data_IF_433238627931
#
_entry.id   IF_433238627931
#
_cell.length_a   1.000
_cell.length_b   1.000
_cell.length_c   1.000
_cell.angle_alpha   90.00
_cell.angle_beta   90.00
_cell.angle_gamma   90.00
#
_symmetry.space_group_name_H-M   'P 1'
#
loop_
_entity.id
_entity.type
_entity.pdbx_description
1 polymer ?
#
# COMPACT_ATOMS: atom_id res chain seq x y z
N UNK A 1 27.33 -36.83 -7.85
CA UNK A 1 24.91 -37.15 -7.76
C UNK A 1 24.90 -35.80 -6.98
N UNK A 2 24.97 -34.61 -7.88
CA UNK A 2 23.40 -34.11 -8.54
C UNK A 2 23.77 -33.39 -9.67
N UNK A 3 24.70 -33.26 -10.01
CA UNK A 3 25.14 -32.37 -11.43
C UNK A 3 23.90 -31.70 -12.07
N UNK A 4 22.89 -32.77 -12.00
CA UNK A 4 21.22 -32.08 -12.58
C UNK A 4 20.30 -30.62 -11.89
N UNK A 5 21.17 -30.19 -10.82
CA UNK A 5 20.19 -29.40 -10.57
C UNK A 5 20.91 -27.88 -10.62
N UNK A 6 21.90 -27.86 -10.95
CA UNK A 6 22.54 -26.57 -11.20
C UNK A 6 22.79 -26.18 -12.67
N UNK A 7 22.96 -25.08 -13.03
CA UNK A 7 22.61 -24.90 -14.61
C UNK A 7 24.18 -24.24 -14.96
N UNK A 8 24.72 -24.29 -16.03
CA UNK A 8 25.59 -24.17 -16.20
C UNK A 8 26.54 -23.20 -16.13
N UNK A 9 25.39 -21.91 -15.81
CA UNK A 9 25.75 -20.30 -15.26
C UNK A 9 26.29 -20.46 -14.19
N UNK A 10 25.63 -21.64 -13.06
CA UNK A 10 25.71 -21.56 -11.66
C UNK A 10 26.92 -22.19 -11.76
N UNK A 11 27.30 -23.22 -12.29
CA UNK A 11 28.38 -24.07 -12.09
C UNK A 11 29.80 -23.09 -12.16
N UNK A 12 29.87 -22.47 -13.53
CA UNK A 12 30.90 -21.22 -14.15
C UNK A 12 30.88 -20.27 -12.81
N UNK A 13 29.96 -19.73 -12.26
CA UNK A 13 29.79 -18.47 -11.04
C UNK A 13 30.75 -19.30 -9.90
N UNK A 14 29.79 -20.72 -9.31
CA UNK A 14 30.61 -21.28 -8.35
C UNK A 14 32.38 -21.47 -8.50
N UNK A 15 32.55 -22.18 -9.50
CA UNK A 15 34.23 -21.81 -9.77
C UNK A 15 35.15 -20.64 -10.13
N UNK A 16 34.15 -19.23 -10.11
CA UNK A 16 34.83 -18.54 -9.93
C UNK A 16 35.16 -17.96 -8.63
N UNK A 17 34.16 -18.46 -7.77
CA UNK A 17 34.45 -18.38 -6.39
C UNK A 17 35.59 -18.63 -5.52
N UNK A 18 36.07 -18.01 -4.37
CA UNK A 18 37.21 -18.51 -3.88
C UNK A 18 37.25 -19.68 -3.16
N UNK A 19 37.86 -21.12 -2.55
CA UNK A 19 37.29 -22.31 -2.66
C UNK A 19 36.48 -21.88 -1.25
N UNK A 20 36.78 -20.99 -0.46
CA UNK A 20 36.45 -20.85 1.20
C UNK A 20 34.93 -20.57 0.78
N UNK A 21 34.60 -20.23 -0.37
CA UNK A 21 32.93 -19.04 -0.44
C UNK A 21 32.34 -20.66 -1.09
N UNK A 22 33.06 -21.06 -2.13
CA UNK A 22 32.40 -21.86 -3.07
C UNK A 22 31.73 -23.90 -2.70
N UNK A 23 33.26 -23.73 -1.34
CA UNK A 23 32.82 -25.09 -0.22
C UNK A 23 31.19 -25.10 0.17
N UNK A 24 31.65 -23.85 1.02
CA UNK A 24 30.33 -23.90 2.10
C UNK A 24 28.83 -23.93 1.27
N UNK A 25 29.31 -23.06 0.12
CA UNK A 25 27.61 -23.13 -0.35
C UNK A 25 27.30 -24.78 -1.12
N UNK A 26 28.18 -25.41 -1.73
CA UNK A 26 28.18 -26.37 -2.14
C UNK A 26 27.23 -27.19 -1.18
N UNK A 27 28.20 -27.18 -0.19
CA UNK A 27 27.40 -28.47 1.03
C UNK A 27 25.89 -27.89 1.69
N UNK A 28 26.04 -26.61 2.00
CA UNK A 28 24.30 -26.27 2.30
C UNK A 28 23.40 -26.79 0.89
N UNK A 29 23.96 -26.63 -0.27
CA UNK A 29 22.95 -27.34 -1.26
C UNK A 29 22.62 -28.45 -1.22
N UNK A 30 24.03 -29.43 -0.77
CA UNK A 30 23.62 -30.72 -0.92
C UNK A 30 22.98 -31.31 0.55
N UNK A 31 23.02 -30.71 1.62
CA UNK A 31 22.06 -30.94 3.30
C UNK A 31 20.62 -30.32 2.53
N UNK A 32 20.46 -30.10 1.38
CA UNK A 32 18.82 -29.41 1.16
C UNK A 32 18.91 -28.27 2.25
N UNK A 33 19.77 -27.19 3.12
CA UNK A 33 19.51 -26.35 3.80
C UNK A 33 19.28 -24.93 2.82
N UNK A 34 20.11 -25.08 1.40
CA UNK A 34 19.88 -24.09 0.52
C UNK A 34 19.06 -24.60 -1.17
N UNK A 35 17.96 -24.47 -1.17
CA UNK A 35 17.50 -24.60 -2.51
C UNK A 35 18.25 -23.91 -3.79
N UNK A 36 18.11 -24.51 -4.73
CA UNK A 36 18.89 -23.86 -6.05
C UNK A 36 18.31 -22.49 -6.10
N UNK A 37 17.45 -22.55 -6.50
CA UNK A 37 16.44 -21.23 -6.56
C UNK A 37 16.81 -20.17 -5.96
N UNK A 38 17.68 -20.28 -4.09
CA UNK A 38 18.01 -19.34 -3.71
C UNK A 38 19.42 -19.20 -3.68
N UNK A 39 20.31 -20.23 -4.19
CA UNK A 39 21.24 -20.33 -4.69
C UNK A 39 21.46 -19.48 -5.78
N UNK A 40 20.73 -19.71 -7.15
CA UNK A 40 21.04 -18.77 -7.88
C UNK A 40 20.93 -17.22 -7.73
N UNK A 41 20.22 -16.91 -6.85
CA UNK A 41 19.83 -15.42 -6.29
C UNK A 41 20.76 -15.31 -5.68
N UNK A 42 21.29 -15.76 -4.75
CA UNK A 42 22.93 -15.57 -4.05
C UNK A 42 24.08 -15.27 -5.01
N UNK A 43 23.87 -16.03 -5.94
CA UNK A 43 25.31 -15.76 -6.87
C UNK A 43 24.51 -14.10 -7.91
N UNK A 44 23.54 -14.11 -8.33
CA UNK A 44 23.04 -12.58 -8.46
C UNK A 44 23.60 -11.98 -7.65
N UNK A 45 23.26 -12.21 -5.93
CA UNK A 45 23.75 -10.91 -5.48
C UNK A 45 25.29 -10.56 -5.02
N UNK A 46 25.35 -11.83 -6.01
CA UNK A 46 27.32 -11.67 -5.58
C UNK A 46 27.71 -11.01 -6.45
N UNK A 47 27.26 -11.37 -8.10
CA UNK A 47 27.63 -9.90 -8.91
C UNK A 47 27.40 -9.02 -9.01
N UNK A 48 26.19 -8.59 -8.34
CA UNK A 48 25.70 -7.27 -8.33
C UNK A 48 26.37 -6.15 -6.91
N UNK A 49 26.94 -6.87 -5.90
CA UNK A 49 27.69 -6.28 -4.71
C UNK A 49 28.98 -6.38 -5.03
N UNK A 50 29.92 -7.19 -5.97
CA UNK A 50 31.46 -7.24 -5.48
C UNK A 50 31.64 -7.83 -4.34
N UNK A 51 30.55 -8.18 -3.12
CA UNK A 51 31.14 -8.54 -2.14
C UNK A 51 31.10 -10.37 -1.73
N UNK A 52 32.02 -10.80 -2.62
CA UNK A 52 32.37 -12.32 -2.62
C UNK A 52 32.31 -13.24 -1.33
N UNK A 53 33.16 -12.22 -0.42
CA UNK A 53 34.06 -12.74 0.57
C UNK A 53 33.04 -13.14 2.02
N UNK A 54 31.44 -12.24 1.68
CA UNK A 54 30.07 -11.69 2.24
C UNK A 54 28.95 -13.02 1.92
N UNK A 55 29.28 -14.03 0.70
CA UNK A 55 28.00 -14.55 0.42
C UNK A 55 27.56 -15.71 1.23
N UNK A 56 28.79 -16.45 1.95
CA UNK A 56 28.33 -17.64 2.81
C UNK A 56 27.58 -17.40 4.16
N UNK A 57 27.90 -15.79 4.79
CA UNK A 57 27.31 -15.07 6.29
C UNK A 57 25.60 -14.67 4.83
N UNK A 58 25.78 -14.15 3.70
CA UNK A 58 24.27 -13.79 3.32
C UNK A 58 23.43 -15.24 2.86
N UNK A 59 24.46 -16.02 2.52
CA UNK A 59 23.13 -17.10 2.73
C UNK A 59 21.86 -17.43 3.97
N UNK A 60 22.82 -17.22 5.02
CA UNK A 60 22.11 -17.60 6.25
C UNK A 60 21.29 -16.11 6.37
N UNK A 61 21.35 -15.04 5.75
CA UNK A 61 21.26 -13.64 6.50
C UNK A 61 19.60 -13.94 4.99
N UNK A 62 19.94 -14.49 4.07
CA UNK A 62 18.57 -14.37 2.80
C UNK A 62 17.94 -15.13 3.28
N UNK A 63 18.49 -16.45 3.91
CA UNK A 63 16.96 -16.98 5.18
C UNK A 63 16.19 -16.28 5.78
N UNK A 64 17.17 -15.71 6.65
CA UNK A 64 16.55 -14.94 7.79
C UNK A 64 15.28 -13.48 7.65
N UNK A 65 16.51 -12.65 6.61
CA UNK A 65 15.08 -11.58 5.63
C UNK A 65 14.05 -12.56 5.22
N UNK A 66 13.57 -13.29 4.35
CA UNK A 66 12.83 -13.91 4.21
C UNK A 66 11.77 -14.68 4.98
N UNK A 67 12.05 -15.09 6.02
CA UNK A 67 11.34 -15.17 7.36
C UNK A 67 10.65 -14.02 7.84
N UNK A 68 11.52 -12.89 7.64
CA UNK A 68 11.07 -11.29 8.01
C UNK A 68 9.96 -10.82 7.20
N UNK A 69 9.63 -11.49 5.68
CA UNK A 69 8.65 -11.36 4.58
C UNK A 69 9.51 -9.91 3.98
N UNK A 70 10.86 -9.95 3.49
CA UNK A 70 11.35 -9.02 2.79
C UNK A 70 11.53 -10.02 1.38
N UNK A 71 11.35 -9.35 0.42
CA UNK A 71 11.31 -9.82 -0.91
C UNK A 71 12.68 -9.74 -1.64
N UNK A 72 13.24 -10.19 -1.28
CA UNK A 72 15.20 -10.12 -1.04
C UNK A 72 15.19 -10.56 -2.86
N UNK A 73 14.68 -11.66 -3.54
CA UNK A 73 14.65 -12.11 -4.91
C UNK A 73 14.39 -11.33 -5.56
N UNK A 74 13.02 -10.37 -5.10
CA UNK A 74 12.88 -9.32 -6.15
C UNK A 74 13.47 -8.10 -5.88
N UNK A 75 14.23 -7.64 -4.62
CA UNK A 75 15.07 -6.62 -4.80
C UNK A 75 16.60 -7.08 -6.08
N UNK A 76 17.03 -8.53 -6.08
CA UNK A 76 18.39 -8.84 -6.72
C UNK A 76 17.84 -8.97 -8.23
N UNK A 77 16.43 -9.12 -9.03
CA UNK A 77 16.51 -9.19 -9.87
C UNK A 77 15.83 -7.99 -11.07
N UNK A 78 15.47 -6.99 -9.71
CA UNK A 78 14.81 -5.40 -10.34
C UNK A 78 16.73 -4.54 -10.11
N UNK A 79 17.41 -4.96 -9.73
CA UNK A 79 18.56 -4.34 -9.20
C UNK A 79 19.32 -4.96 -10.18
N UNK A 80 19.14 -6.29 -10.95
CA UNK A 80 20.34 -6.60 -12.08
C UNK A 80 19.73 -6.32 -13.73
N UNK A 81 18.49 -6.33 -13.36
CA UNK A 81 17.53 -5.63 -14.88
C UNK A 81 18.15 -4.22 -14.89
N UNK A 82 18.44 -3.35 -13.97
CA UNK A 82 18.90 -2.17 -13.50
C UNK A 82 20.20 -1.58 -13.64
N UNK A 83 20.86 -2.62 -13.60
CA UNK A 83 22.68 -2.50 -13.42
C UNK A 83 22.67 -1.73 -12.13
N UNK A 84 21.91 -1.78 -11.07
CA UNK A 84 22.05 -1.06 -9.57
C UNK A 84 22.81 -2.84 -9.00
N UNK A 85 23.55 -1.74 -8.34
CA UNK A 85 24.47 -2.43 -6.77
C UNK A 85 23.76 -2.23 -5.52
N UNK A 86 23.80 -3.47 -5.45
CA UNK A 86 23.52 -4.09 -3.55
C UNK A 86 24.51 -4.20 -2.68
N UNK A 87 24.25 -3.68 -1.32
CA UNK A 87 24.35 -4.06 -0.28
C UNK A 87 24.09 -5.21 0.44
N UNK A 88 24.75 -6.65 0.70
CA UNK A 88 24.60 -7.91 1.31
C UNK A 88 24.94 -7.97 2.92
N UNK A 89 24.83 -6.77 3.44
CA UNK A 89 25.29 -6.31 4.50
C UNK A 89 23.76 -5.17 5.23
N UNK A 90 22.85 -4.97 4.18
CA UNK A 90 21.87 -4.25 4.54
C UNK A 90 20.73 -4.57 5.61
N UNK A 91 20.21 -3.73 6.89
CA UNK A 91 19.38 -4.07 7.60
C UNK A 91 18.10 -4.53 7.06
N UNK A 92 17.11 -5.64 7.09
CA UNK A 92 15.45 -5.54 7.02
C UNK A 92 15.15 -4.74 6.66
N UNK A 93 15.06 -3.25 7.25
CA UNK A 93 14.59 -1.81 6.62
C UNK A 93 15.17 -1.58 5.58
N UNK A 94 16.61 -1.98 5.22
CA UNK A 94 16.46 -1.21 3.98
C UNK A 94 16.57 -1.82 2.95
N UNK A 95 16.42 -3.03 3.15
CA UNK A 95 16.08 -4.06 1.75
C UNK A 95 14.67 -3.97 1.47
N UNK A 96 13.71 -3.37 2.43
CA UNK A 96 12.57 -3.06 1.85
C UNK A 96 12.33 -1.81 1.47
N UNK A 97 13.07 -0.92 1.30
CA UNK A 97 13.31 0.78 1.35
C UNK A 97 13.93 0.29 -0.15
N UNK A 98 14.75 -0.37 -0.38
CA UNK A 98 15.47 -0.76 -1.61
C UNK A 98 14.11 -1.54 -2.59
N UNK A 99 13.48 -2.43 -2.35
CA UNK A 99 12.28 -2.84 -3.18
C UNK A 99 11.68 -2.13 -3.05
N UNK A 100 10.70 -1.18 -2.51
CA UNK A 100 9.54 -0.16 -2.74
C UNK A 100 10.77 0.86 -3.91
N UNK A 101 11.81 1.03 -3.89
CA UNK A 101 12.06 2.73 -4.68
C UNK A 101 12.56 1.75 -6.17
N UNK A 102 12.93 0.52 -6.04
CA UNK A 102 12.98 -0.33 -7.42
C UNK A 102 11.46 -0.57 -8.21
N UNK A 103 10.70 -1.03 -7.14
CA UNK A 103 9.53 -1.34 -7.65
C UNK A 103 8.46 -0.44 -8.52
N UNK A 104 9.02 1.05 -7.34
CA UNK A 104 8.42 2.12 -8.29
C UNK A 104 8.89 2.93 -9.01
N UNK A 105 10.53 3.03 -9.35
CA UNK A 105 10.93 2.83 -10.62
C UNK A 105 10.74 1.83 -11.77
N UNK A 106 10.87 0.51 -11.30
CA UNK A 106 10.17 -0.11 -12.66
C UNK A 106 8.43 0.02 -13.23
N UNK A 107 7.74 0.36 -12.34
CA UNK A 107 6.21 0.67 -12.58
C UNK A 107 6.06 2.27 -13.58
N UNK A 108 7.20 2.89 -12.91
CA UNK A 108 7.71 4.31 -13.93
C UNK A 108 8.11 4.10 -15.42
N UNK A 109 8.90 2.82 -15.26
CA UNK A 109 9.78 2.79 -17.03
C UNK A 109 8.51 1.69 -17.25
N UNK A 110 7.62 0.99 -17.28
CA UNK A 110 6.23 0.27 -17.95
C UNK A 110 5.41 1.40 -18.16
N UNK A 111 5.17 2.26 -17.74
CA UNK A 111 4.33 3.43 -17.64
C UNK A 111 4.83 4.22 -18.71
N UNK A 112 5.88 4.16 -19.17
CA UNK A 112 6.72 5.71 -20.06
C UNK A 112 6.52 4.52 -21.21
N UNK A 113 7.31 3.18 -21.46
CA UNK A 113 6.95 2.69 -22.22
C UNK A 113 5.76 2.07 -23.02
N UNK A 114 4.92 1.63 -21.97
CA UNK A 114 3.59 1.14 -22.38
C UNK A 114 2.98 2.31 -23.12
N UNK A 115 2.91 3.73 -22.62
CA UNK A 115 2.25 4.62 -22.99
C UNK A 115 1.03 4.91 -23.26
N UNK A 116 0.12 4.02 -22.96
CA UNK A 116 -1.10 3.71 -22.84
C UNK A 116 -2.11 4.60 -23.17
N UNK A 117 -3.16 5.39 -24.01
CA UNK A 117 -3.66 6.14 -23.88
C UNK A 117 -5.14 6.04 -22.69
N UNK A 118 -5.93 6.93 -22.51
CA UNK A 118 -6.51 7.26 -21.89
C UNK A 118 -7.73 7.72 -22.44
N UNK A 119 -9.33 6.99 -22.60
CA UNK A 119 -10.25 7.98 -23.13
C UNK A 119 -10.87 8.83 -22.14
N UNK A 120 -10.85 9.72 -22.18
CA UNK A 120 -10.75 11.66 -20.95
C UNK A 120 -12.34 12.12 -21.57
N UNK A 121 -12.59 11.64 -23.07
CA UNK A 121 -13.13 12.51 -23.80
C UNK A 121 -14.48 13.07 -23.24
N UNK A 122 -15.27 12.02 -22.36
CA UNK A 122 -16.65 12.09 -21.89
C UNK A 122 -16.26 13.43 -20.77
N UNK A 123 -15.05 13.15 -20.37
CA UNK A 123 -14.94 14.31 -18.76
C UNK A 123 -14.49 15.11 -19.38
N UNK A 124 -13.88 15.42 -20.48
CA UNK A 124 -13.20 16.95 -20.92
C UNK A 124 -14.69 17.76 -21.44
N UNK A 125 -15.60 16.91 -22.10
CA UNK A 125 -16.86 17.77 -22.35
C UNK A 125 -17.52 18.72 -21.19
N UNK A 126 -17.92 18.09 -20.16
CA UNK A 126 -18.28 18.79 -19.11
C UNK A 126 -17.14 19.67 -18.43
N UNK A 127 -16.18 19.81 -18.32
CA UNK A 127 -14.64 20.72 -17.90
C UNK A 127 -14.96 21.78 -19.18
N UNK A 128 -14.64 23.31 -17.68
CA UNK A 128 -14.01 24.08 -18.26
C UNK A 128 -12.93 24.71 -19.76
N UNK A 129 -13.67 24.68 -20.54
CA UNK A 129 -12.24 24.63 -22.49
C UNK A 129 -11.11 25.43 -22.06
N UNK A 130 -10.88 25.67 -20.92
CA UNK A 130 -9.71 26.16 -20.36
C UNK A 130 -9.62 26.31 -18.86
N UNK A 131 -8.21 25.75 -18.59
CA UNK A 131 -8.08 25.95 -16.91
C UNK A 131 -6.30 25.46 -16.53
N UNK A 132 -6.13 26.24 -15.70
CA UNK A 132 -4.53 26.39 -15.44
C UNK A 132 -4.15 24.81 -14.79
N UNK A 133 -3.78 23.99 -16.01
CA UNK A 133 -3.71 22.35 -15.98
C UNK A 133 -3.87 21.51 -17.01
N UNK A 134 -4.14 20.68 -16.99
CA UNK A 134 -4.14 19.83 -18.10
C UNK A 134 -5.02 18.15 -17.49
N UNK A 135 -6.02 17.62 -18.48
CA UNK A 135 -6.24 15.77 -18.08
C UNK A 135 -5.04 15.10 -18.55
N UNK A 136 -4.60 14.27 -17.53
CA UNK A 136 -4.03 12.66 -17.54
C UNK A 136 -3.94 12.12 -18.65
N UNK A 137 -3.63 11.74 -19.85
CA UNK A 137 -4.14 11.30 -21.08
C UNK A 137 -3.31 9.87 -21.49
N UNK A 138 -2.41 9.84 -20.34
CA UNK A 138 -1.16 8.59 -20.88
C UNK A 138 -0.57 7.91 -19.65
N UNK A 139 -0.37 6.84 -19.65
CA UNK A 139 0.38 6.40 -18.43
C UNK A 139 1.41 6.75 -18.48
N UNK A 140 2.18 7.27 -19.12
CA UNK A 140 3.47 7.85 -18.91
C UNK A 140 3.01 9.41 -18.37
N UNK A 141 2.21 9.95 -18.89
CA UNK A 141 2.26 11.42 -17.90
C UNK A 141 1.21 10.67 -16.68
N UNK A 142 1.20 9.78 -16.14
CA UNK A 142 0.12 9.31 -14.97
C UNK A 142 1.72 9.01 -14.48
N UNK A 143 2.58 8.36 -15.02
CA UNK A 143 3.62 7.84 -14.52
C UNK A 143 4.46 9.60 -13.73
N UNK A 144 4.58 10.26 -14.88
CA UNK A 144 4.96 11.56 -14.34
C UNK A 144 4.36 12.09 -13.05
N UNK A 145 3.01 12.03 -13.18
CA UNK A 145 2.64 12.48 -12.13
C UNK A 145 2.67 11.80 -10.53
N UNK A 146 2.88 10.62 -11.00
CA UNK A 146 3.15 9.92 -9.40
C UNK A 146 4.74 10.56 -8.95
N UNK A 147 5.70 10.64 -10.19
CA UNK A 147 6.99 11.21 -9.88
C UNK A 147 7.04 12.50 -8.94
N UNK A 148 6.39 13.23 -9.24
CA UNK A 148 5.97 14.93 -8.80
C UNK A 148 5.61 14.95 -7.79
N UNK A 149 4.25 14.43 -7.68
CA UNK A 149 3.40 14.13 -5.98
C UNK A 149 3.63 13.23 -5.24
N UNK A 150 4.72 12.51 -5.61
CA UNK A 150 4.86 11.20 -4.46
C UNK A 150 3.74 10.69 -4.29
N UNK A 151 2.85 10.03 -5.52
CA UNK A 151 1.26 9.94 -5.49
C UNK A 151 1.86 8.06 -5.21
N UNK A 152 1.18 6.67 -5.31
CA UNK A 152 0.95 5.94 -5.87
C UNK A 152 0.24 5.52 -7.33
N UNK A 153 1.58 5.38 -8.31
CA UNK A 153 0.04 5.16 -10.12
C UNK A 153 -0.77 4.09 -10.15
N UNK A 154 0.24 3.04 -9.54
CA UNK A 154 -0.04 1.73 -9.96
C UNK A 154 -1.83 1.49 -9.22
N UNK A 155 -2.14 2.27 -8.77
CA UNK A 155 -3.91 1.87 -8.15
C UNK A 155 -4.62 2.18 -8.98
N UNK A 156 -3.98 3.92 -9.78
CA UNK A 156 -4.95 4.95 -10.63
C UNK A 156 -4.95 4.03 -12.10
N UNK A 157 -4.12 3.05 -12.30
CA UNK A 157 -3.82 3.03 -14.14
C UNK A 157 -4.77 2.08 -14.37
N UNK A 158 -5.25 0.77 -13.60
CA UNK A 158 -6.40 -0.17 -13.89
C UNK A 158 -7.96 0.95 -14.64
N UNK A 159 -7.93 1.57 -13.43
CA UNK A 159 -8.86 2.30 -13.13
C UNK A 159 -9.46 4.08 -14.75
N UNK A 160 -8.24 4.10 -14.57
CA UNK A 160 -8.03 5.07 -15.84
C UNK A 160 -8.20 4.56 -17.24
N UNK A 161 -7.46 3.14 -17.37
CA UNK A 161 -7.95 2.44 -18.57
C UNK A 161 -9.59 1.78 -18.81
N UNK A 162 -9.76 1.74 -18.14
CA UNK A 162 -11.04 1.02 -17.80
C UNK A 162 -12.18 2.44 -17.90
N UNK A 163 -11.82 3.29 -18.14
CA UNK A 163 -12.67 4.91 -17.89
C UNK A 163 -13.42 5.24 -16.35
N UNK A 164 -13.11 4.19 -15.40
CA UNK A 164 -13.95 4.50 -14.52
C UNK A 164 -14.01 5.82 -13.71
N UNK A 165 -12.21 6.36 -13.97
CA UNK A 165 -12.11 7.98 -13.72
C UNK A 165 -11.27 8.53 -14.61
N UNK A 166 -11.05 9.60 -14.48
CA UNK A 166 -9.96 10.53 -14.75
C UNK A 166 -9.34 11.38 -13.73
N UNK A 167 -8.08 11.59 -14.34
CA UNK A 167 -7.50 12.71 -13.60
C UNK A 167 -6.62 14.07 -14.25
N UNK A 168 -6.44 15.00 -13.33
CA UNK A 168 -6.02 16.18 -13.78
C UNK A 168 -5.45 16.62 -12.86
N UNK A 169 -4.21 17.17 -13.93
CA UNK A 169 -3.38 18.13 -13.17
C UNK A 169 -4.05 19.55 -13.20
N UNK A 170 -3.84 20.41 -12.08
CA UNK A 170 -4.46 21.47 -11.78
C UNK A 170 -3.93 22.41 -10.89
N UNK A 171 -3.20 23.72 -11.27
CA UNK A 171 -2.35 24.48 -10.66
C UNK A 171 -3.40 25.57 -9.86
N UNK A 172 -2.84 25.62 -8.88
CA UNK A 172 -3.41 27.06 -7.97
C UNK A 172 -2.52 27.55 -6.72
N UNK A 173 -2.06 28.77 -7.04
CA UNK A 173 -1.20 29.94 -6.46
C UNK A 173 0.29 29.53 -6.91
N UNK A 174 0.26 28.87 -7.45
CA UNK A 174 1.67 27.85 -8.73
C UNK A 174 1.93 26.32 -7.53
N UNK A 175 1.09 26.05 -6.89
CA UNK A 175 0.65 24.84 -6.15
C UNK A 175 0.10 23.48 -7.53
N UNK A 176 0.72 22.65 -7.60
CA UNK A 176 0.07 21.65 -8.14
C UNK A 176 -0.65 20.74 -7.62
N UNK A 177 -1.80 20.03 -7.94
CA UNK A 177 -2.97 19.72 -6.98
C UNK A 177 -3.17 18.41 -8.30
N UNK A 178 -3.56 17.06 -8.04
CA UNK A 178 -4.23 16.10 -8.49
C UNK A 178 -5.54 16.12 -8.17
N UNK A 179 -6.04 16.12 -9.46
CA UNK A 179 -7.50 16.20 -9.62
C UNK A 179 -8.43 15.09 -10.05
N UNK A 180 -8.96 13.80 -9.31
CA UNK A 180 -9.46 13.02 -9.15
C UNK A 180 -10.80 13.32 -9.86
N UNK A 181 -11.25 12.82 -11.13
CA UNK A 181 -13.29 13.08 -11.47
C UNK A 181 -13.65 11.30 -11.84
N UNK A 182 -14.99 11.66 -11.43
CA UNK A 182 -15.99 10.41 -11.69
C UNK A 182 -17.08 10.99 -12.42
N UNK A 183 -17.56 10.35 -13.32
CA UNK A 183 -18.52 10.33 -13.77
C UNK A 183 -19.84 10.17 -12.91
N UNK A 184 -21.15 11.16 -13.22
CA UNK A 184 -22.21 11.22 -12.29
C UNK A 184 -23.37 10.96 -13.08
N UNK A 185 -24.66 10.14 -12.65
CA UNK A 185 -25.39 9.91 -13.56
C UNK A 185 -26.56 10.77 -13.26
N UNK A 186 -26.56 11.78 -12.92
CA UNK A 186 -26.72 13.12 -12.57
C UNK A 186 -27.36 14.10 -13.94
N UNK A 187 -27.62 14.65 -14.80
CA UNK A 187 -27.57 15.16 -16.13
C UNK A 187 -27.19 16.58 -15.94
N UNK A 188 -27.44 17.42 -14.32
CA UNK A 188 -27.45 18.96 -14.01
C UNK A 188 -26.10 18.75 -13.75
N UNK A 189 -25.50 17.54 -13.22
CA UNK A 189 -23.70 17.98 -12.56
C UNK A 189 -23.06 16.28 -13.28
N UNK A 190 -22.69 16.26 -14.48
CA UNK A 190 -22.70 14.87 -14.99
C UNK A 190 -20.89 14.24 -14.71
N UNK A 191 -20.45 15.47 -14.26
CA UNK A 191 -18.60 14.82 -13.48
C UNK A 191 -19.16 15.68 -12.34
N UNK A 192 -18.12 14.98 -11.67
CA UNK A 192 -17.91 15.24 -10.11
C UNK A 192 -16.44 14.96 -9.64
N UNK A 193 -15.84 16.13 -8.80
CA UNK A 193 -14.68 15.98 -8.53
C UNK A 193 -14.56 14.64 -6.62
N UNK A 194 -13.88 13.80 -6.90
CA UNK A 194 -13.80 13.11 -5.81
C UNK A 194 -13.17 13.06 -4.58
N UNK A 195 -11.77 13.34 -5.27
CA UNK A 195 -10.52 13.65 -4.52
C UNK A 195 -9.86 14.76 -4.79
N UNK A 196 -8.97 15.86 -4.11
CA UNK A 196 -7.98 16.28 -4.72
C UNK A 196 -6.41 16.49 -3.82
N UNK A 197 -5.45 16.04 -4.36
CA UNK A 197 -4.33 15.53 -3.03
C UNK A 197 -3.17 16.50 -3.97
N UNK A 198 -2.42 16.72 -3.47
CA UNK A 198 -1.28 17.76 -3.09
C UNK A 198 -0.20 16.52 -2.76
N UNK A 199 1.18 17.23 -2.83
CA UNK A 199 2.60 16.14 -2.83
C UNK A 199 2.08 15.74 -1.05
N UNK A 200 2.55 14.47 -1.46
CA UNK A 200 2.55 13.30 -0.63
C UNK A 200 1.26 12.79 -0.17
N UNK A 201 0.33 13.04 -0.95
CA UNK A 201 -1.27 12.41 -0.27
C UNK A 201 -1.78 13.65 0.27
N UNK A 202 -1.34 14.45 0.43
CA UNK A 202 -1.46 15.77 1.15
C UNK A 202 -3.10 16.13 0.52
N UNK A 203 -4.19 16.23 1.64
CA UNK A 203 -5.95 17.32 1.31
C UNK A 203 -5.65 18.19 0.91
N UNK A 204 -5.98 18.39 0.10
CA UNK A 204 -6.40 20.09 -0.69
C UNK A 204 -7.15 20.54 0.51
N UNK A 205 -6.85 21.81 1.48
CA UNK A 205 -7.41 22.73 1.95
C UNK A 205 -8.70 23.26 1.32
N UNK A 206 -10.02 23.66 2.00
CA UNK A 206 -10.92 23.86 1.46
C UNK A 206 -11.44 24.85 0.59
N UNK A 207 -10.56 25.91 0.89
CA UNK A 207 -10.41 26.85 -0.37
C UNK A 207 -10.17 26.67 -1.35
N UNK A 208 -8.74 25.92 -1.23
CA UNK A 208 -8.27 25.16 -2.43
C UNK A 208 -9.15 24.23 -3.25
N UNK A 209 -10.05 23.70 -2.76
CA UNK A 209 -11.39 22.46 -3.20
C UNK A 209 -11.84 23.30 -4.00
N UNK A 210 -12.64 24.48 -3.39
CA UNK A 210 -13.65 25.35 -3.72
C UNK A 210 -13.06 26.10 -5.46
N UNK A 211 -11.51 26.73 -4.85
CA UNK A 211 -11.03 27.41 -6.71
C UNK A 211 -11.14 26.50 -7.22
N UNK A 212 -10.74 25.09 -7.12
CA UNK A 212 -10.31 24.06 -8.31
C UNK A 212 -11.77 23.69 -9.08
N UNK A 213 -12.59 23.44 -7.78
CA UNK A 213 -14.49 23.16 -8.41
C UNK A 213 -14.96 24.70 -9.79
N UNK A 214 -14.46 26.05 -8.97
CA UNK A 214 -14.60 26.77 -9.85
C UNK A 214 -14.12 27.12 -11.32
N UNK A 215 -12.45 26.43 -11.49
CA UNK A 215 -11.50 26.61 -12.48
C UNK A 215 -12.38 25.67 -12.96
N UNK A 216 -12.48 24.47 -13.04
CA UNK A 216 -13.08 23.11 -13.82
C UNK A 216 -14.09 23.65 -14.49
N UNK A 217 -15.02 24.37 -13.64
CA UNK A 217 -16.41 24.46 -13.96
C UNK A 217 -17.15 23.26 -13.44
N UNK A 218 -16.94 22.78 -12.37
CA UNK A 218 -17.72 21.68 -12.09
C UNK A 218 -18.38 22.04 -10.85
N UNK A 219 -20.01 22.08 -10.73
CA UNK A 219 -20.36 22.52 -9.95
C UNK A 219 -20.39 21.70 -8.82
N UNK A 220 -19.87 22.04 -7.37
CA UNK A 220 -19.94 21.72 -5.81
C UNK A 220 -21.54 20.92 -5.95
N UNK A 221 -21.46 19.40 -5.77
CA UNK A 221 -22.38 19.31 -4.93
C UNK A 221 -22.88 19.87 -3.86
N UNK A 222 -23.73 20.80 -3.60
CA UNK A 222 -23.99 21.10 -2.17
C UNK A 222 -23.65 20.06 -1.35
N UNK A 223 -22.62 20.46 -0.22
CA UNK A 223 -21.94 19.57 0.43
C UNK A 223 -23.44 19.47 1.47
N UNK A 224 -23.91 18.29 1.36
CA UNK A 224 -23.90 17.38 2.69
C UNK A 224 -22.41 17.18 3.00
N UNK A 225 -22.31 18.22 4.11
CA UNK A 225 -20.84 17.59 4.85
C UNK A 225 -20.88 16.23 4.83
N UNK A 226 -19.52 16.00 4.26
CA UNK A 226 -19.12 14.49 4.40
C UNK A 226 -20.55 13.46 5.19
N UNK A 227 -21.39 12.74 4.58
CA UNK A 227 -22.38 12.51 5.12
C UNK A 227 -21.90 12.07 6.17
N UNK A 228 -22.24 12.24 7.73
CA UNK A 228 -22.35 11.97 8.59
C UNK A 228 -23.03 10.63 8.49
N UNK A 229 -22.28 9.14 8.64
CA UNK A 229 -22.83 7.83 8.42
C UNK A 229 -24.28 8.60 8.31
N UNK A 230 -24.92 8.39 7.40
CA UNK A 230 -26.76 8.84 7.35
C UNK A 230 -27.05 7.36 8.79
N UNK A 231 -28.28 7.93 9.46
CA UNK A 231 -28.82 7.52 10.67
C UNK A 231 -28.85 5.85 10.39
N UNK A 232 -29.00 5.49 9.02
CA UNK A 232 -29.31 3.78 8.54
C UNK A 232 -27.59 3.53 8.49
N UNK A 233 -26.58 4.29 7.59
CA UNK A 233 -25.67 4.05 7.51
C UNK A 233 -24.58 3.41 9.01
N UNK A 234 -24.91 4.66 10.22
CA UNK A 234 -24.56 4.59 11.70
C UNK A 234 -25.29 3.08 12.05
N UNK A 235 -26.62 3.06 12.23
CA UNK A 235 -27.07 1.88 12.33
C UNK A 235 -26.92 0.55 11.88
N UNK A 236 -26.48 0.67 10.69
CA UNK A 236 -25.75 -0.38 9.66
C UNK A 236 -24.76 -1.10 10.21
N UNK A 237 -23.51 -0.14 10.67
CA UNK A 237 -22.26 -0.12 11.08
C UNK A 237 -22.14 -1.27 12.41
N UNK A 238 -23.25 0.00 13.21
CA UNK A 238 -23.29 -0.69 14.44
C UNK A 238 -24.17 -2.13 15.15
N UNK A 239 -25.34 -2.46 14.03
CA UNK A 239 -25.80 -4.03 13.52
C UNK A 239 -24.68 -4.70 13.73
N UNK A 240 -24.10 -4.33 12.51
CA UNK A 240 -22.55 -4.89 11.62
C UNK A 240 -21.89 -5.88 13.07
N UNK A 241 -21.19 -4.69 13.73
CA UNK A 241 -20.59 -4.86 15.12
C UNK A 241 -21.42 -5.89 16.32
N UNK A 242 -22.19 -5.36 16.70
CA UNK A 242 -23.32 -6.00 17.38
C UNK A 242 -23.53 -7.81 16.90
N UNK A 243 -23.46 -7.56 15.77
CA UNK A 243 -23.65 -9.11 15.11
C UNK A 243 -22.83 -9.91 15.04
N UNK A 244 -21.83 -9.60 14.33
CA UNK A 244 -20.47 -10.03 14.63
C UNK A 244 -19.84 -10.60 15.83
N UNK A 245 -20.01 -9.89 17.04
CA UNK A 245 -19.45 -9.62 18.35
C UNK A 245 -20.26 -11.15 18.81
N UNK A 246 -21.40 -11.23 18.33
CA UNK A 246 -22.44 -11.91 19.24
C UNK A 246 -21.95 -13.35 18.57
N UNK A 247 -21.34 -13.25 17.52
CA UNK A 247 -21.02 -14.85 16.81
C UNK A 247 -20.08 -15.09 17.31
N UNK A 248 -18.74 -14.62 17.49
CA UNK A 248 -17.54 -14.95 17.67
C UNK A 248 -17.26 -14.73 19.12
N UNK A 249 -18.26 -14.48 20.48
CA UNK A 249 -17.52 -14.39 21.36
C UNK A 249 -18.15 -15.35 22.25
N UNK A 250 -18.89 -16.75 21.55
CA UNK A 250 -19.13 -18.17 22.01
C UNK A 250 -18.18 -18.44 21.66
N UNK A 251 -17.90 -18.67 20.34
CA UNK A 251 -17.11 -19.55 19.83
C UNK A 251 -15.44 -19.49 20.34
N UNK A 252 -14.81 -18.01 20.55
CA UNK A 252 -14.36 -17.80 21.47
C UNK A 252 -14.17 -18.43 23.01
N UNK A 253 -14.71 -17.85 23.73
CA UNK A 253 -15.54 -18.62 24.84
C UNK A 253 -15.43 -20.59 25.11
N UNK A 254 -15.88 -20.47 23.65
CA UNK A 254 -15.41 -22.46 23.64
C UNK A 254 -14.04 -23.07 23.53
N UNK A 255 -13.56 -22.08 22.76
CA UNK A 255 -12.02 -22.37 22.57
C UNK A 255 -11.01 -22.14 23.79
N UNK A 256 -11.49 -21.31 25.06
CA UNK A 256 -11.10 -21.33 26.23
C UNK A 256 -10.03 -19.77 25.82
N UNK A 257 -10.10 -19.04 24.99
CA UNK A 257 -9.48 -17.85 24.61
C UNK A 257 -10.02 -16.30 25.54
N UNK A 258 -9.19 -16.06 26.57
CA UNK A 258 -8.89 -15.04 27.49
C UNK A 258 -9.25 -13.56 26.77
N UNK A 259 -8.91 -13.14 26.28
CA UNK A 259 -8.44 -11.98 25.29
C UNK A 259 -7.82 -12.21 23.83
N UNK A 260 -8.07 -11.18 22.93
CA UNK A 260 -8.05 -11.16 21.89
C UNK A 260 -7.05 -9.71 21.49
N UNK A 261 -5.83 -9.89 20.65
CA UNK A 261 -5.16 -8.34 20.67
C UNK A 261 -4.63 -8.11 19.09
N UNK A 262 -5.85 -7.62 18.08
CA UNK A 262 -5.12 -7.64 16.65
C UNK A 262 -4.38 -6.02 16.72
N UNK A 263 -3.01 -5.89 16.20
CA UNK A 263 -2.42 -4.76 15.67
C UNK A 263 -2.68 -4.72 14.58
N UNK A 264 -2.13 -3.25 13.98
CA UNK A 264 -2.55 -2.69 12.76
C UNK A 264 -1.52 -1.54 12.52
N UNK A 265 -1.14 -1.14 11.42
CA UNK A 265 -0.53 -0.39 10.97
C UNK A 265 -0.39 0.09 9.54
N UNK A 266 -0.87 1.72 9.69
CA UNK A 266 -0.97 1.82 8.16
C UNK A 266 -0.19 2.94 8.14
N UNK A 267 0.81 2.97 6.98
CA UNK A 267 1.44 3.95 6.33
C UNK A 267 1.51 3.88 5.11
N UNK A 268 1.54 5.22 4.94
CA UNK A 268 1.01 5.72 2.81
C UNK A 268 0.25 5.56 2.50
N UNK A 269 -0.14 4.77 1.85
CA UNK A 269 -1.17 4.40 1.33
C UNK A 269 -1.19 2.81 1.05
N UNK A 270 -0.98 2.03 2.31
CA UNK A 270 -0.78 0.80 2.75
C UNK A 270 -1.24 0.25 4.24
N UNK A 271 -1.82 -0.09 4.41
CA UNK A 271 -2.70 -0.31 5.91
C UNK A 271 -1.91 -2.51 6.08
N UNK A 272 -1.47 -2.63 6.84
CA UNK A 272 -2.09 -4.15 7.36
C UNK A 272 -2.32 -4.16 8.81
N UNK A 273 -3.29 -5.29 8.87
CA UNK A 273 -3.92 -5.88 10.25
C UNK A 273 -3.39 -7.13 9.93
N UNK A 274 -2.45 -6.91 11.62
CA UNK A 274 -1.64 -8.26 11.69
C UNK A 274 -2.78 -9.23 11.73
N UNK A 275 -1.72 -10.58 12.30
CA UNK A 275 -2.77 -11.11 12.96
C UNK A 275 -3.22 -11.23 14.07
N UNK A 276 -4.37 -11.88 14.52
CA UNK A 276 -5.26 -11.91 15.28
C UNK A 276 -4.39 -12.54 16.65
N UNK A 277 -3.87 -12.55 17.37
CA UNK A 277 -2.74 -12.69 19.00
C UNK A 277 -3.82 -13.15 20.31
N UNK A 278 -4.07 -14.47 20.05
CA UNK A 278 -5.26 -15.19 21.52
C UNK A 278 -4.63 -15.34 22.26
N UNK A 279 -5.04 -14.69 23.81
CA UNK A 279 -4.47 -15.25 25.03
C UNK A 279 -5.20 -16.22 25.54
N UNK A 280 -4.33 -17.08 26.52
CA UNK A 280 -5.07 -18.29 27.26
C UNK A 280 -4.52 -18.07 28.53
N UNK A 281 -5.34 -18.35 29.76
CA UNK A 281 -4.70 -18.49 31.30
C UNK A 281 -3.34 -18.58 31.37
N UNK A 282 -2.42 -17.70 31.78
CA UNK A 282 -1.46 -18.13 32.38
C UNK A 282 -0.56 -18.49 31.01
N UNK A 283 -1.18 -18.51 29.63
CA UNK A 283 -0.38 -18.72 28.83
C UNK A 283 0.28 -17.52 27.28
N UNK A 284 1.19 -17.31 26.66
CA UNK A 284 1.66 -16.73 25.55
C UNK A 284 0.52 -16.44 24.31
N UNK A 285 1.18 -15.40 23.94
CA UNK A 285 0.03 -15.22 22.51
C UNK A 285 0.21 -16.46 21.65
N UNK A 286 -0.70 -16.63 21.35
CA UNK A 286 -0.83 -17.36 19.98
C UNK A 286 -1.65 -16.73 18.78
N UNK A 287 -1.57 -17.31 17.53
CA UNK A 287 -2.17 -16.89 16.56
C UNK A 287 -3.44 -17.64 16.24
N UNK A 288 -4.35 -17.05 16.02
CA UNK A 288 -6.07 -17.11 16.04
C UNK A 288 -6.10 -18.20 14.93
N UNK A 289 -5.40 -17.68 13.96
CA UNK A 289 -5.41 -18.60 12.85
C UNK A 289 -4.58 -20.03 13.03
N UNK A 290 -3.79 -20.37 13.69
CA UNK A 290 -3.30 -21.23 14.58
C UNK A 290 -3.82 -22.60 15.44
N UNK A 291 -5.21 -21.74 16.06
CA UNK A 291 -6.05 -22.81 16.90
C UNK A 291 -6.75 -24.13 16.28
N UNK A 292 -6.52 -25.39 17.24
CA UNK A 292 -7.18 -25.87 16.24
C UNK A 292 -8.49 -26.23 16.52
N UNK A 293 -9.16 -26.63 15.70
CA UNK A 293 -10.84 -26.57 15.37
C UNK A 293 -11.52 -25.74 15.65
N UNK A 294 -11.16 -24.24 14.99
CA UNK A 294 -11.69 -23.18 15.55
C UNK A 294 -13.15 -23.15 14.31
N UNK A 295 -13.92 -22.82 15.15
CA UNK A 295 -15.56 -22.97 14.55
C UNK A 295 -15.87 -21.98 13.07
N UNK A 296 -16.00 -22.14 12.34
CA UNK A 296 -16.34 -21.46 11.48
C UNK A 296 -17.84 -20.60 12.19
N UNK A 297 -18.10 -19.34 11.94
CA UNK A 297 -18.64 -18.03 12.68
C UNK A 297 -19.78 -17.47 11.41
N UNK A 298 -21.01 -17.46 11.07
CA UNK A 298 -21.93 -16.20 10.64
C UNK A 298 -21.33 -14.99 10.59
N UNK A 299 -20.62 -14.49 9.77
CA UNK A 299 -20.45 -12.89 9.86
C UNK A 299 -21.21 -12.09 8.98
N UNK A 300 -21.81 -11.22 9.36
CA UNK A 300 -22.61 -10.23 9.04
C UNK A 300 -22.36 -9.43 7.54
N UNK A 301 -22.45 -8.69 6.55
CA UNK A 301 -21.82 -7.78 5.68
C UNK A 301 -23.10 -7.37 5.17
N UNK A 302 -22.61 -6.01 4.48
CA UNK A 302 -24.08 -5.76 3.84
C UNK A 302 -23.37 -5.56 2.16
N UNK A 303 -23.72 -6.01 1.10
CA UNK A 303 -23.64 -5.83 -0.59
C UNK A 303 -24.64 -4.80 -0.09
N UNK A 304 -24.09 -3.59 -0.77
CA UNK A 304 -24.68 -2.30 -1.67
C UNK A 304 -24.56 -2.69 -3.02
N UNK A 305 -25.86 -2.21 -3.88
CA UNK A 305 -25.71 -2.51 -5.05
C UNK A 305 -27.14 -1.03 -5.51
N UNK A 306 -26.58 -0.88 -6.48
CA UNK A 306 -27.70 0.48 -7.02
C UNK A 306 -28.35 0.05 -8.03
N UNK A 307 -29.67 0.30 -7.41
CA UNK A 307 -31.08 -0.43 -7.92
C UNK A 307 -32.08 1.22 -7.92
N UNK A 308 -32.64 1.36 -9.21
CA UNK A 308 -33.58 2.42 -9.55
C UNK A 308 -33.48 3.92 -9.02
N UNK A 309 -32.17 4.31 -8.96
CA UNK A 309 -31.73 5.69 -8.87
C UNK A 309 -31.54 5.67 -7.44
N UNK A 310 -31.36 4.65 -6.66
CA UNK A 310 -30.42 5.04 -5.15
C UNK A 310 -29.64 3.27 -4.92
N UNK A 311 -28.95 4.02 -4.04
CA UNK A 311 -27.73 2.52 -3.27
C UNK A 311 -28.74 2.03 -2.24
N UNK A 312 -29.01 0.62 -2.51
CA UNK A 312 -29.60 -0.07 -1.58
C UNK A 312 -28.42 -1.26 -1.24
N UNK A 313 -28.51 -1.36 0.19
CA UNK A 313 -28.15 -2.93 0.92
C UNK A 313 -28.66 -3.64 1.05
N UNK A 314 -28.42 -4.85 0.57
CA UNK A 314 -28.95 -6.23 1.04
C UNK A 314 -27.81 -6.50 2.71
N UNK A 315 -28.72 -6.62 3.57
CA UNK A 315 -27.95 -7.80 4.92
C UNK A 315 -27.23 -8.96 4.24
N UNK A 316 -25.91 -9.96 4.25
CA UNK A 316 -25.72 -10.95 4.11
C UNK A 316 -25.10 -11.46 4.88
N UNK A 317 -25.11 -12.98 5.05
CA UNK A 317 -24.71 -13.76 6.11
C UNK A 317 -24.04 -14.82 5.46
N UNK A 318 -22.58 -14.92 5.82
CA UNK A 318 -21.59 -16.01 5.28
C UNK A 318 -20.91 -16.61 6.58
N UNK A 319 -20.72 -17.75 6.40
CA UNK A 319 -20.13 -18.57 7.12
C UNK A 319 -18.56 -18.20 6.98
N UNK A 320 -17.87 -17.83 7.92
CA UNK A 320 -16.15 -17.43 7.42
C UNK A 320 -15.62 -17.66 8.89
N UNK A 321 -14.10 -18.41 9.04
CA UNK A 321 -13.06 -18.41 9.85
C UNK A 321 -13.22 -17.40 11.07
N UNK A 322 -13.28 -17.86 12.07
CA UNK A 322 -12.78 -16.71 13.38
C UNK A 322 -11.63 -15.51 13.10
N UNK A 323 -10.98 -15.96 12.48
CA UNK A 323 -9.92 -15.10 12.08
C UNK A 323 -10.42 -13.79 10.88
N UNK A 324 -10.84 -14.68 10.36
CA UNK A 324 -12.02 -13.38 8.80
C UNK A 324 -12.76 -12.23 9.82
N UNK A 325 -13.44 -13.17 10.32
CA UNK A 325 -14.38 -12.31 11.63
C UNK A 325 -14.04 -11.34 12.51
N UNK A 326 -12.73 -11.94 13.33
CA UNK A 326 -12.41 -10.86 13.96
C UNK A 326 -12.22 -9.72 13.04
N UNK A 327 -10.79 -9.59 11.61
CA UNK A 327 -10.50 -8.92 10.44
C UNK A 327 -12.01 -7.83 10.22
N UNK A 328 -12.69 -8.44 10.39
CA UNK A 328 -14.03 -7.84 9.91
C UNK A 328 -14.64 -7.27 10.59
N UNK A 329 -14.41 -7.39 11.76
CA UNK A 329 -14.66 -6.21 13.09
C UNK A 329 -13.74 -5.18 13.90
N UNK A 330 -12.71 -5.61 13.41
CA UNK A 330 -11.49 -4.35 13.73
C UNK A 330 -11.55 -3.63 12.19
N UNK A 331 -11.86 -3.95 11.35
CA UNK A 331 -12.40 -2.71 10.03
C UNK A 331 -13.40 -2.16 10.47
N UNK A 332 -14.59 -2.39 11.09
CA UNK A 332 -15.51 -1.62 11.23
C UNK A 332 -15.46 -0.82 12.12
N UNK A 333 -14.27 -1.66 13.62
CA UNK A 333 -13.85 -0.33 14.62
C UNK A 333 -13.27 0.66 13.99
N UNK A 334 -11.90 0.06 13.17
CA UNK A 334 -11.77 1.36 12.36
C UNK A 334 -12.37 2.28 11.73
N UNK A 335 -13.21 1.90 11.31
CA UNK A 335 -14.22 2.67 10.42
C UNK A 335 -15.73 3.73 11.12
N UNK A 336 -15.96 2.81 12.01
CA UNK A 336 -16.51 3.80 13.51
C UNK A 336 -15.36 4.89 13.96
N UNK A 337 -14.32 4.72 13.99
CA UNK A 337 -13.01 5.68 14.75
C UNK A 337 -13.21 6.91 13.91
N UNK A 338 -13.21 6.85 12.41
CA UNK A 338 -13.15 8.56 11.46
C UNK A 338 -12.07 8.58 11.49
N UNK A 339 -10.97 7.67 12.52
CA UNK A 339 -9.29 8.24 11.72
C UNK A 339 -9.20 7.26 10.22
N UNK A 340 -8.99 8.11 9.40
CA UNK A 340 -7.68 7.80 8.34
C UNK A 340 -6.89 7.03 8.72
N UNK A 341 -6.62 5.66 9.05
CA UNK A 341 -5.33 5.14 9.39
C UNK A 341 -4.54 4.39 8.82
N UNK A 342 -5.13 4.58 7.06
CA UNK A 342 -4.12 3.51 6.47
C UNK A 342 -3.84 4.50 5.20
N UNK A 343 -4.28 5.86 5.01
CA UNK A 343 -3.52 6.84 4.28
C UNK A 343 -2.50 7.89 5.17
N UNK A 344 -1.95 8.57 4.47
CA UNK A 344 -0.96 9.27 4.43
C UNK A 344 0.02 9.08 5.93
N UNK A 345 0.40 9.99 6.45
CA UNK A 345 0.62 9.52 7.56
C UNK A 345 0.46 8.09 8.39
N UNK A 346 -0.90 7.77 8.12
CA UNK A 346 -1.47 6.66 8.56
C UNK A 346 -1.55 6.47 10.18
N UNK A 347 -2.41 5.41 10.59
CA UNK A 347 -2.78 5.14 12.08
C UNK A 347 -2.29 3.79 12.56
N UNK A 348 -1.67 3.76 13.51
CA UNK A 348 -1.16 2.74 14.18
C UNK A 348 -2.11 2.15 15.44
N UNK A 349 -2.34 0.90 15.58
CA UNK A 349 -2.08 0.72 17.00
C UNK A 349 -2.87 -0.85 17.44
N UNK A 350 -3.67 -0.85 18.62
CA UNK A 350 -4.38 -1.99 18.91
C UNK A 350 -5.36 -1.99 19.14
N UNK A 351 -6.10 -2.95 18.29
CA UNK A 351 -7.62 -3.47 19.23
C UNK A 351 -7.78 -4.36 20.20
N UNK A 352 -8.30 -4.75 20.87
CA UNK A 352 -8.13 -5.61 22.23
C UNK A 352 -9.95 -5.68 22.41
N UNK A 353 -9.84 -7.26 23.02
CA UNK A 353 -11.06 -7.61 23.28
C UNK A 353 -11.38 -8.83 24.09
N UNK A 354 -11.80 -8.49 25.53
CA UNK A 354 -12.35 -9.23 26.45
C UNK A 354 -12.95 -10.12 26.23
N UNK A 355 -12.85 -11.61 26.36
CA UNK A 355 -13.78 -12.45 25.91
C UNK A 355 -14.81 -12.71 26.92
N UNK A 356 -14.12 -12.32 28.12
CA UNK A 356 -15.65 -12.73 29.75
C UNK A 356 -15.95 -11.69 29.77
N UNK A 357 -16.05 -10.46 29.37
CA UNK A 357 -16.58 -9.09 29.67
C UNK A 357 -17.12 -8.66 28.13
N UNK A 358 -16.79 -9.23 26.77
CA UNK A 358 -17.21 -9.13 25.56
C UNK A 358 -16.59 -7.07 25.19
N UNK A 359 -15.79 -6.94 26.65
CA UNK A 359 -15.36 -5.17 25.86
C UNK A 359 -14.19 -5.22 24.78
N UNK A 360 -14.61 -4.76 24.19
CA UNK A 360 -13.78 -4.25 22.96
C UNK A 360 -12.68 -2.24 23.41
N UNK A 361 -11.75 -2.85 23.11
CA UNK A 361 -11.50 -1.12 23.34
C UNK A 361 -10.30 -1.02 21.72
N UNK A 362 -10.17 0.03 20.78
CA UNK A 362 -9.45 0.21 20.03
C UNK A 362 -8.94 1.25 20.69
N UNK A 363 -7.57 1.55 20.09
CA UNK A 363 -6.72 2.61 20.74
C UNK A 363 -5.65 2.64 19.30
N UNK A 364 -6.27 4.30 18.46
CA UNK A 364 -5.70 4.67 16.85
C UNK A 364 -4.86 6.05 17.63
N UNK A 365 -3.22 5.67 17.26
CA UNK A 365 -2.54 6.10 17.00
C UNK A 365 -1.99 6.72 15.81
N UNK A 366 -1.64 8.23 15.45
CA UNK A 366 -1.37 8.99 14.18
C UNK A 366 -0.09 9.25 14.22
N UNK A 367 1.10 9.34 13.21
CA UNK A 367 2.04 9.94 13.60
C UNK A 367 2.16 11.23 12.73
N UNK A 368 2.81 12.26 13.41
CA UNK A 368 3.33 13.20 14.03
C UNK A 368 4.21 13.82 13.03
N UNK A 369 4.72 14.01 11.94
CA UNK A 369 5.67 14.74 10.96
C UNK A 369 6.23 16.01 11.06
N UNK A 370 6.48 16.48 11.53
CA UNK A 370 6.96 17.84 11.66
C UNK A 370 8.91 17.64 10.70
N UNK A 371 8.42 19.04 9.56
CA UNK A 371 9.62 19.39 8.92
C UNK A 371 9.98 20.12 8.45
N UNK A 372 11.23 20.81 8.90
CA UNK A 372 11.87 21.75 8.41
C UNK A 372 12.34 22.26 7.62
N UNK A 373 11.97 23.19 6.63
CA UNK A 373 12.67 23.46 5.57
C UNK A 373 13.73 24.55 5.50
N UNK A 374 15.30 24.06 4.83
CA UNK A 374 16.31 25.02 4.88
C UNK A 374 16.06 25.29 3.90
N UNK A 375 16.74 26.82 2.53
CA UNK A 375 16.92 26.75 1.66
C UNK A 375 18.27 27.41 1.98
N UNK A 376 19.57 27.35 1.01
CA UNK A 376 20.80 27.85 1.17
C UNK A 376 20.93 28.13 -0.10
N UNK A 377 20.86 29.22 -0.77
CA UNK A 377 21.32 29.90 -1.78
C UNK A 377 22.44 30.41 -2.46
N UNK A 378 23.63 30.53 -3.14
CA UNK A 378 24.92 31.52 -3.16
C UNK A 378 24.51 31.51 -4.74
N UNK A 379 24.51 32.99 -4.79
CA UNK A 379 25.11 33.32 -6.16
C UNK A 379 25.83 34.09 -6.24
N UNK A 380 26.94 32.97 -6.80
CA UNK A 380 28.53 33.63 -7.23
C UNK A 380 27.70 34.70 -8.34
N UNK A 381 28.36 36.17 -8.38
CA UNK A 381 28.17 36.93 -9.67
C UNK A 381 29.93 36.95 -9.92
N UNK A 382 29.93 36.49 -11.58
CA UNK A 382 31.56 37.23 -12.27
C UNK A 382 32.13 38.49 -12.07
N UNK A 383 32.96 38.80 -11.50
CA UNK A 383 33.37 40.32 -11.35
C UNK A 383 33.56 40.88 -12.56
N UNK A 384 33.84 39.85 -13.47
CA UNK A 384 34.43 40.25 -15.38
C UNK A 384 33.10 40.81 -16.24
N UNK A 385 31.72 40.66 -16.13
CA UNK A 385 30.70 40.94 -16.18
C UNK A 385 30.37 42.37 -16.81
N UNK A 386 31.11 43.22 -16.52
CA UNK A 386 31.49 44.54 -16.90
C UNK A 386 32.20 44.90 -17.73
N UNK A 387 32.08 44.16 -19.08
CA UNK A 387 32.51 44.88 -19.90
C UNK A 387 32.24 43.98 -21.44
N UNK A 388 30.78 43.83 -22.08
CA UNK A 388 30.56 44.24 -23.14
C UNK A 388 29.15 44.88 -23.44
N UNK A 389 29.28 46.04 -24.50
CA UNK A 389 28.63 46.44 -25.29
C UNK A 389 27.90 45.60 -25.94
#
# INVERSE_FOLDING_TARGET
MRSELLNDEMLATLSSLPHKVSAPLVDLLEREHLSPTALATILDASALSGQKHKLVGFAVAYHHLKMQGVEVDDVIRMAKRRGRRINLGWRPKRWKMEHETLSRAETLGRLAEDNVQFDVSEYARHLAERFPGYLIQSSRRLGMEGLRQRHCVASYCTSLTRGYMALAAVFVDKQRWTVQLGLNQDPDCPVRISQVKGRFNRSAPEDVVQHIHALLGVKQAMRSSSPRPTVEAEDRLEERIHSNLAAVLPALRGSGVEQVVVRFDGYGDSGTIDAALCRFPGDGPYDLQSLPDTPRVPSMTYRSFYENGAYRATRESQDVSLSDAFQRIVEDYLERSGVDWYNNEGGFGEFTLDVETGCCRLTVETRIQESEIAFDDEIMIDPDCQNAA
#
